data_IF_952368755025
#
_entry.id   IF_952368755025
#
_cell.length_a   1.000
_cell.length_b   1.000
_cell.length_c   1.000
_cell.angle_alpha   90.00
_cell.angle_beta   90.00
_cell.angle_gamma   90.00
#
_symmetry.space_group_name_H-M   'P 1'
#
loop_
_entity.id
_entity.type
_entity.pdbx_description
1 polymer ?
#
# COMPACT_ATOMS: atom_id res chain seq x y z
N UNK A 1 -38.32 40.28 -34.13
CA UNK A 1 -37.74 38.79 -34.24
C UNK A 1 -36.43 39.12 -34.02
N UNK A 2 -35.66 38.42 -33.10
CA UNK A 2 -34.67 37.44 -32.34
C UNK A 2 -34.29 36.90 -33.31
N UNK A 3 -32.61 36.83 -33.29
CA UNK A 3 -32.09 36.12 -32.70
C UNK A 3 -30.51 36.42 -32.78
N UNK A 4 -29.62 36.59 -31.45
CA UNK A 4 -28.42 37.04 -31.21
C UNK A 4 -27.46 35.84 -31.33
N UNK A 5 -26.67 35.58 -31.94
CA UNK A 5 -26.24 33.76 -32.11
C UNK A 5 -24.59 34.58 -31.71
N UNK A 6 -24.19 34.64 -30.38
CA UNK A 6 -23.40 33.86 -28.79
C UNK A 6 -22.37 33.53 -29.83
N UNK A 7 -21.31 34.06 -29.41
CA UNK A 7 -19.77 33.51 -29.46
C UNK A 7 -19.86 32.59 -28.08
N UNK A 8 -19.18 31.46 -28.47
CA UNK A 8 -19.64 30.15 -27.65
C UNK A 8 -18.13 29.36 -27.60
N UNK A 9 -17.41 29.88 -26.87
CA UNK A 9 -16.24 29.57 -26.33
C UNK A 9 -16.19 27.87 -26.34
N UNK A 10 -15.43 27.09 -26.89
CA UNK A 10 -15.24 26.03 -26.58
C UNK A 10 -13.82 25.70 -27.27
N UNK A 11 -12.89 26.30 -26.44
CA UNK A 11 -11.41 25.96 -26.40
C UNK A 11 -11.55 25.73 -25.37
N UNK A 12 -12.07 24.27 -24.74
CA UNK A 12 -11.69 23.50 -24.21
C UNK A 12 -11.29 22.87 -23.96
N UNK A 13 -9.79 22.46 -24.23
CA UNK A 13 -8.56 21.71 -23.40
C UNK A 13 -8.92 19.86 -24.20
N UNK A 14 -8.65 20.23 -24.73
CA UNK A 14 -8.19 18.24 -25.04
C UNK A 14 -6.84 18.09 -24.66
N UNK A 15 -6.75 18.67 -23.11
CA UNK A 15 -5.83 18.23 -22.24
C UNK A 15 -6.19 17.87 -21.02
N UNK A 16 -7.27 17.09 -21.54
CA UNK A 16 -7.97 15.98 -20.27
C UNK A 16 -6.71 14.51 -20.53
N UNK A 17 -5.60 14.39 -20.30
CA UNK A 17 -5.18 13.44 -19.81
C UNK A 17 -5.83 13.16 -18.72
N UNK A 18 -6.56 12.00 -19.13
CA UNK A 18 -7.22 10.98 -18.19
C UNK A 18 -6.44 10.61 -16.98
N UNK A 19 -6.64 11.04 -15.81
CA UNK A 19 -6.56 10.69 -14.58
C UNK A 19 -5.75 9.73 -14.52
N UNK A 20 -4.45 9.01 -14.71
CA UNK A 20 -3.32 7.98 -14.54
C UNK A 20 -4.23 7.07 -13.61
N UNK A 21 -4.94 6.06 -14.62
CA UNK A 21 -6.03 4.85 -13.77
C UNK A 21 -5.25 4.30 -12.61
N UNK A 22 -5.64 4.47 -11.61
CA UNK A 22 -4.98 4.35 -10.25
C UNK A 22 -5.34 2.91 -10.45
N UNK A 23 -4.64 2.14 -10.32
CA UNK A 23 -4.32 1.13 -10.46
C UNK A 23 -4.95 0.22 -9.12
N UNK A 24 -5.48 -0.92 -9.14
CA UNK A 24 -6.05 -1.92 -8.05
C UNK A 24 -5.03 -2.23 -7.10
N UNK A 25 -4.82 -2.14 -6.04
CA UNK A 25 -3.92 -2.02 -4.76
C UNK A 25 -3.84 -4.03 -4.86
N UNK A 26 -2.89 -5.05 -5.57
CA UNK A 26 -2.95 -6.59 -5.08
C UNK A 26 -3.07 -6.99 -3.40
N UNK A 27 -4.25 -7.82 -3.60
CA UNK A 27 -3.80 -8.24 -2.12
C UNK A 27 -2.86 -8.82 -1.13
N UNK A 28 -1.58 -8.90 -1.73
CA UNK A 28 -0.66 -9.88 -1.28
C UNK A 28 0.52 -8.32 -0.93
N UNK A 29 -0.10 -7.48 -1.75
CA UNK A 29 0.63 -6.41 -1.35
C UNK A 29 0.37 -5.23 -0.26
N UNK A 30 -1.18 -5.69 -0.37
CA UNK A 30 -1.96 -5.11 0.88
C UNK A 30 -1.97 -5.35 2.39
N UNK A 31 -1.97 -6.94 2.51
CA UNK A 31 -1.56 -7.91 3.22
C UNK A 31 0.05 -8.04 4.21
N UNK A 32 1.06 -7.90 2.90
CA UNK A 32 2.35 -7.52 2.96
C UNK A 32 2.12 -6.11 3.68
N UNK A 33 1.95 -5.27 3.32
CA UNK A 33 2.07 -3.82 4.09
C UNK A 33 1.36 -3.78 5.12
N UNK A 34 0.69 -4.29 5.36
CA UNK A 34 -0.40 -4.57 6.79
C UNK A 34 0.65 -5.19 7.91
N UNK A 35 1.30 -6.26 7.94
CA UNK A 35 2.14 -6.76 8.12
C UNK A 35 3.11 -6.16 8.23
N UNK A 36 3.97 -5.69 7.51
CA UNK A 36 5.18 -4.37 7.98
C UNK A 36 4.78 -3.19 8.85
N UNK A 37 3.37 -2.70 8.86
CA UNK A 37 2.65 -1.98 10.02
C UNK A 37 2.53 -2.46 11.33
N UNK A 38 2.49 -3.45 11.45
CA UNK A 38 1.99 -4.45 12.67
C UNK A 38 3.34 -4.92 13.33
N UNK A 39 4.58 -5.47 12.36
CA UNK A 39 5.29 -6.05 12.67
C UNK A 39 6.51 -5.24 12.92
N UNK A 40 6.21 -3.85 12.67
CA UNK A 40 7.64 -2.98 12.86
C UNK A 40 7.24 -2.62 14.56
N UNK A 41 5.70 -2.72 15.38
CA UNK A 41 5.66 -2.03 16.58
C UNK A 41 6.11 -3.49 17.56
N UNK A 42 5.79 -4.56 16.86
CA UNK A 42 5.97 -6.07 17.63
C UNK A 42 7.52 -5.95 17.89
N UNK A 43 8.21 -5.30 16.64
CA UNK A 43 9.90 -5.58 16.89
C UNK A 43 10.40 -4.72 17.70
N UNK A 44 9.65 -3.47 17.94
CA UNK A 44 9.90 -2.19 18.38
C UNK A 44 9.70 -2.46 20.25
N UNK A 45 8.86 -3.33 20.30
CA UNK A 45 8.52 -3.76 21.59
C UNK A 45 9.27 -5.35 22.31
N UNK A 46 9.95 -5.44 21.92
CA UNK A 46 11.09 -6.55 21.87
C UNK A 46 12.35 -6.67 21.50
N UNK A 47 12.74 -5.51 21.27
CA UNK A 47 14.28 -5.33 21.24
C UNK A 47 14.72 -5.95 20.05
N UNK A 48 14.19 -5.99 19.11
CA UNK A 48 14.49 -6.35 17.76
C UNK A 48 14.68 -5.78 16.83
N UNK A 49 15.55 -4.72 17.19
CA UNK A 49 16.07 -3.05 16.31
C UNK A 49 16.18 -3.88 14.81
N UNK A 50 17.37 -4.47 14.06
CA UNK A 50 17.29 -4.76 12.99
C UNK A 50 16.36 -5.30 11.97
N UNK A 51 15.14 -6.28 12.59
CA UNK A 51 14.66 -6.59 12.24
C UNK A 51 13.44 -5.36 11.59
N UNK A 52 13.04 -4.47 12.83
CA UNK A 52 12.28 -3.17 12.54
C UNK A 52 12.57 -2.50 11.92
N UNK A 53 13.71 -2.23 11.58
CA UNK A 53 15.08 -1.31 11.03
C UNK A 53 14.36 -1.74 9.24
N UNK A 54 14.56 -3.12 9.05
CA UNK A 54 14.50 -3.84 7.64
C UNK A 54 12.63 -3.40 7.13
N UNK A 55 11.74 -3.54 7.82
CA UNK A 55 9.95 -3.86 7.65
C UNK A 55 10.21 -1.81 7.82
N UNK A 56 10.45 -1.14 8.31
CA UNK A 56 10.44 0.02 8.35
C UNK A 56 10.87 0.63 6.92
N UNK A 57 12.59 0.14 6.26
CA UNK A 57 12.43 0.84 5.14
C UNK A 57 11.74 0.20 3.94
N UNK A 58 11.56 -1.19 4.01
CA UNK A 58 10.51 -1.39 3.27
C UNK A 58 9.07 -1.23 3.30
N UNK A 59 8.72 -0.44 4.35
CA UNK A 59 7.51 -0.12 4.46
C UNK A 59 7.49 1.50 3.31
N UNK A 60 8.60 2.51 3.81
CA UNK A 60 8.90 3.67 3.31
C UNK A 60 8.76 3.27 2.10
N UNK A 61 9.55 2.25 1.78
CA UNK A 61 9.44 2.28 -0.39
C UNK A 61 8.25 1.85 -0.74
N UNK A 62 8.11 1.45 -0.24
CA UNK A 62 6.39 0.63 -0.93
C UNK A 62 5.67 2.34 -0.46
N UNK A 63 5.46 3.50 0.21
CA UNK A 63 4.97 4.44 0.70
C UNK A 63 5.56 5.84 -0.85
N UNK A 64 6.64 5.14 -1.12
CA UNK A 64 7.49 6.02 -1.89
C UNK A 64 7.21 5.94 -3.54
N UNK A 65 6.96 4.53 -3.75
CA UNK A 65 6.50 3.97 -4.72
C UNK A 65 4.50 4.17 -4.59
N UNK A 66 4.23 4.81 -4.43
CA UNK A 66 2.92 5.31 -4.15
C UNK A 66 1.75 4.35 -4.14
N UNK A 67 1.86 3.37 -3.37
CA UNK A 67 1.12 2.57 -2.75
C UNK A 67 -0.36 3.07 -2.30
N UNK A 68 -0.20 4.46 -1.65
CA UNK A 68 -1.02 5.43 -1.06
C UNK A 68 -2.26 5.41 -1.68
N UNK A 69 -2.26 5.76 -3.23
CA UNK A 69 -2.95 5.87 -4.08
C UNK A 69 -3.22 5.17 -4.90
N UNK A 70 -3.50 3.94 -4.44
CA UNK A 70 -3.69 2.78 -5.28
C UNK A 70 -5.32 2.30 -4.46
N UNK A 71 -6.08 2.09 -5.42
CA UNK A 71 -7.71 1.59 -4.76
C UNK A 71 -7.72 -0.27 -4.35
N UNK A 72 -7.72 -0.12 -3.07
CA UNK A 72 -8.38 -1.16 -2.51
C UNK A 72 -9.28 -2.03 -2.61
N UNK A 73 -9.46 -2.98 -3.34
CA UNK A 73 -11.04 -3.79 -3.36
C UNK A 73 -11.70 -4.09 -2.24
N UNK A 74 -12.85 -4.51 -2.40
CA UNK A 74 -13.55 -4.68 -1.71
C UNK A 74 -13.68 -6.23 -0.63
N UNK A 75 -12.85 -7.06 -1.98
CA UNK A 75 -12.44 -8.67 -1.64
C UNK A 75 -10.96 -8.40 -0.42
N UNK A 76 -10.22 -7.47 -1.00
CA UNK A 76 -8.94 -7.12 -0.62
C UNK A 76 -8.97 -6.72 0.98
N UNK A 77 -9.96 -5.50 0.94
CA UNK A 77 -10.41 -5.46 2.60
C UNK A 77 -10.64 -6.37 3.34
N UNK A 78 -11.23 -7.34 3.23
CA UNK A 78 -12.33 -8.20 3.90
C UNK A 78 -10.83 -9.34 4.40
N UNK A 79 -10.06 -9.47 3.34
CA UNK A 79 -9.16 -10.49 3.57
C UNK A 79 -7.84 -9.48 4.53
N UNK A 80 -7.69 -7.96 4.44
CA UNK A 80 -7.10 -7.25 5.36
C UNK A 80 -7.92 -7.40 6.72
N UNK A 81 -8.88 -7.31 6.91
CA UNK A 81 -9.62 -7.16 8.43
C UNK A 81 -9.28 -8.89 9.06
N UNK A 82 -9.75 -9.44 8.43
CA UNK A 82 -9.28 -11.21 8.70
C UNK A 82 -7.72 -11.40 8.94
N UNK A 83 -6.60 -11.07 8.23
CA UNK A 83 -5.32 -10.72 8.38
C UNK A 83 -4.64 -9.98 9.78
N UNK A 84 -5.46 -8.95 10.20
CA UNK A 84 -5.45 -7.98 11.04
C UNK A 84 -5.86 -8.67 12.44
N UNK A 85 -7.11 -9.36 12.41
CA UNK A 85 -7.33 -9.69 13.38
C UNK A 85 -6.67 -11.24 13.86
N UNK A 86 -6.11 -11.73 13.08
CA UNK A 86 -4.88 -12.99 13.29
C UNK A 86 -4.01 -12.63 14.46
N UNK A 87 -3.52 -11.48 13.92
CA UNK A 87 -2.21 -10.67 14.69
C UNK A 87 -2.56 -10.11 16.39
N UNK A 88 -3.96 -9.44 16.06
CA UNK A 88 -4.50 -9.37 17.47
C UNK A 88 -4.86 -10.38 18.38
N UNK A 89 -5.54 -11.61 17.90
CA UNK A 89 -5.56 -12.80 18.64
C UNK A 89 -4.74 -14.05 18.86
N UNK A 90 -3.35 -13.53 17.93
CA UNK A 90 -2.32 -14.34 18.50
C UNK A 90 -1.43 -13.90 19.95
N UNK A 91 -0.65 -14.78 20.83
CA UNK A 91 0.01 -14.47 21.71
C UNK A 91 1.16 -13.95 20.88
N UNK A 92 2.18 -13.46 22.35
CA UNK A 92 3.35 -12.69 21.25
C UNK A 92 4.47 -13.52 20.66
N UNK A 93 4.53 -14.51 21.26
CA UNK A 93 5.54 -15.55 20.13
C UNK A 93 5.27 -16.03 19.12
N UNK A 94 3.63 -15.92 18.79
CA UNK A 94 2.88 -16.34 17.91
C UNK A 94 2.71 -14.59 16.69
N UNK A 95 3.05 -13.97 17.34
CA UNK A 95 2.84 -12.81 16.67
C UNK A 95 4.34 -12.10 16.05
N UNK A 96 5.00 -12.62 16.59
CA UNK A 96 7.23 -12.66 16.38
C UNK A 96 6.72 -13.70 14.99
N UNK A 97 6.27 -14.76 15.36
CA UNK A 97 6.20 -15.49 14.19
C UNK A 97 5.51 -15.02 13.02
N UNK A 98 4.62 -14.66 12.96
CA UNK A 98 3.77 -13.66 12.18
C UNK A 98 4.54 -12.92 11.30
N UNK A 99 5.42 -12.24 12.28
CA UNK A 99 6.26 -11.05 11.73
C UNK A 99 7.40 -11.68 10.89
N UNK A 100 7.41 -13.15 10.40
CA UNK A 100 8.93 -13.82 9.99
C UNK A 100 8.14 -13.57 8.33
N UNK A 101 7.05 -13.87 8.16
CA UNK A 101 6.14 -13.70 6.78
C UNK A 101 6.04 -11.98 6.27
N UNK A 102 6.07 -11.23 7.21
CA UNK A 102 6.61 -9.62 6.81
C UNK A 102 8.15 -9.51 6.54
N UNK A 103 9.03 -10.28 7.33
CA UNK A 103 10.48 -10.05 6.76
C UNK A 103 10.61 -10.56 5.75
N UNK A 104 9.94 -11.65 5.29
CA UNK A 104 10.42 -12.43 3.97
C UNK A 104 9.37 -11.71 2.71
N UNK A 105 8.52 -10.59 3.17
CA UNK A 105 8.20 -9.66 1.82
C UNK A 105 8.58 -8.58 1.75
N UNK A 106 9.27 -8.43 3.17
CA UNK A 106 10.25 -7.02 2.80
C UNK A 106 11.33 -6.96 2.43
N UNK A 107 11.79 -8.45 1.51
CA UNK A 107 13.07 -8.78 1.08
C UNK A 107 12.35 -8.86 -0.20
N UNK A 108 11.61 -9.96 -0.31
CA UNK A 108 11.03 -10.09 -1.84
C UNK A 108 10.15 -10.01 -2.45
N UNK A 109 9.17 -8.75 -2.32
CA UNK A 109 8.62 -7.94 -2.43
C UNK A 109 8.51 -7.24 -3.80
N UNK A 110 7.88 -7.52 -5.23
CA UNK A 110 8.32 -6.84 -6.51
C UNK A 110 7.87 -5.72 -6.34
N UNK A 111 7.06 -5.01 -5.63
CA UNK A 111 6.22 -3.64 -5.81
C UNK A 111 6.45 -2.59 -6.26
N UNK A 112 7.75 -2.82 -5.35
CA UNK A 112 9.30 -1.67 -5.32
C UNK A 112 9.77 -1.98 -6.78
N UNK A 113 9.66 -1.44 -7.66
CA UNK A 113 10.48 -1.76 -8.72
C UNK A 113 12.06 -0.96 -8.51
N UNK A 114 12.72 -1.87 -7.98
CA UNK A 114 14.24 -1.28 -8.10
C UNK A 114 14.56 -0.74 -9.38
N UNK A 115 14.46 0.58 -9.67
CA UNK A 115 15.29 0.93 -11.01
C UNK A 115 16.67 0.90 -11.08
N UNK A 116 16.69 -0.59 -11.56
CA UNK A 116 18.33 -1.06 -11.62
C UNK A 116 18.66 0.03 -12.78
N UNK A 117 19.83 0.79 -12.55
CA UNK A 117 20.74 1.81 -12.73
C UNK A 117 21.38 1.50 -13.87
#
# INVERSE_FOLDING_TARGET
>A
MKKILLVGLVNCLFLASAPASAQNLDTEVALGMASLMICTTIYSQNDMQIEGSIVSQSMKAHQDAGIEAMIMSKDTSKLLDEHIAKFQSASTDKQIKLCDQALQFARESDFVKVNAS
#
